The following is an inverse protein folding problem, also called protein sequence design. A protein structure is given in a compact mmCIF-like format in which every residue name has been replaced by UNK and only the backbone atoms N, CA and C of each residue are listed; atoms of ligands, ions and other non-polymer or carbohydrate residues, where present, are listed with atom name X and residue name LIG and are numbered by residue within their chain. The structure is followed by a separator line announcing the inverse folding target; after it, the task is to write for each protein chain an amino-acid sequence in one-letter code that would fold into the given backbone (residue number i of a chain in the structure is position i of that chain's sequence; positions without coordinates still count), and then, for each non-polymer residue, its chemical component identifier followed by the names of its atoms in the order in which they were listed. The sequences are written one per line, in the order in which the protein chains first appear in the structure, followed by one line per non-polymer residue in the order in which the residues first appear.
data_IF_424113308289
#
_entry.id   IF_424113308289
#
_cell.length_a   1.000
_cell.length_b   1.000
_cell.length_c   1.000
_cell.angle_alpha   90.00
_cell.angle_beta   90.00
_cell.angle_gamma   90.00
#
_symmetry.space_group_name_H-M   'P 1'
#
loop_
_entity.id
_entity.type
_entity.pdbx_description
1 polymer ?
#
# COMPACT_ATOMS: atom_id res chain seq x y z
N UNK A 1 4.96 -2.52 8.55
CA UNK A 1 6.62 -2.65 8.14
C UNK A 1 6.40 -2.14 6.66
N UNK A 2 6.09 -2.72 5.70
CA UNK A 2 6.16 -2.13 4.23
C UNK A 2 6.33 -0.72 3.87
N UNK A 3 5.63 0.01 4.31
CA UNK A 3 5.43 1.16 4.04
C UNK A 3 6.70 2.33 4.40
N UNK A 4 7.51 1.51 5.29
CA UNK A 4 9.22 2.31 5.95
C UNK A 4 10.16 1.41 5.23
N UNK A 5 9.69 0.63 4.58
CA UNK A 5 10.45 -0.36 3.37
C UNK A 5 10.44 0.72 2.15
N UNK A 6 9.51 1.57 2.02
CA UNK A 6 9.04 1.93 0.61
C UNK A 6 9.35 3.64 0.53
N UNK A 7 9.77 3.97 1.75
CA UNK A 7 10.02 5.02 2.73
C UNK A 7 11.73 5.24 2.15
N UNK A 8 12.76 4.16 2.78
CA UNK A 8 13.77 3.98 3.20
C UNK A 8 14.16 3.90 1.86
N UNK A 9 13.23 3.24 0.54
CA UNK A 9 13.58 3.30 -0.69
C UNK A 9 13.71 4.60 -1.55
N UNK A 10 12.45 5.30 -1.28
CA UNK A 10 12.35 6.91 -1.48
C UNK A 10 13.61 7.68 -0.97
N UNK A 11 14.28 7.36 0.14
CA UNK A 11 15.21 7.65 0.45
C UNK A 11 16.85 7.30 -0.31
N UNK A 12 16.86 6.30 -0.43
CA UNK A 12 18.08 5.49 -1.17
C UNK A 12 18.65 4.56 -0.24
N UNK A 13 17.88 4.54 1.02
CA UNK A 13 18.56 3.94 2.47
C UNK A 13 18.10 2.61 2.22
N UNK A 14 18.22 1.89 1.55
CA UNK A 14 18.03 -0.13 1.25
C UNK A 14 18.89 -0.07 0.17
N UNK A 15 19.32 -1.08 0.21
CA UNK A 15 21.03 -1.81 -0.49
C UNK A 15 20.04 -2.92 -1.88
N UNK A 16 18.95 -2.61 -1.77
CA UNK A 16 17.75 -3.18 -2.64
C UNK A 16 16.79 -2.77 -3.34
N UNK A 17 16.34 -2.63 -4.37
CA UNK A 17 14.66 -2.18 -5.02
C UNK A 17 13.89 -2.67 -5.26
N UNK A 18 12.57 -2.38 -4.98
CA UNK A 18 11.43 -3.17 -5.76
C UNK A 18 10.79 -2.54 -6.57
N UNK A 19 9.96 -2.55 -7.36
CA UNK A 19 9.25 -1.90 -8.41
C UNK A 19 7.95 -1.46 -7.92
N UNK A 20 7.39 -2.27 -7.34
CA UNK A 20 5.96 -1.86 -6.69
C UNK A 20 5.45 -2.50 -5.12
N UNK A 21 4.64 -1.94 -4.89
CA UNK A 21 4.06 -2.82 -3.15
C UNK A 21 2.64 -3.18 -3.33
N UNK A 22 2.35 -4.16 -2.81
CA UNK A 22 0.83 -4.32 -2.33
C UNK A 22 0.39 -4.15 -0.92
N UNK A 23 -0.02 -3.74 -0.38
CA UNK A 23 -0.98 -3.39 0.89
C UNK A 23 -2.29 -4.30 1.18
N UNK A 24 -1.78 -5.12 2.19
CA UNK A 24 -3.22 -5.57 3.10
C UNK A 24 -3.42 -4.84 4.42
N UNK A 25 -4.70 -4.37 4.26
CA UNK A 25 -4.73 -4.00 5.36
C UNK A 25 -3.97 -2.81 6.48
N UNK A 26 -3.06 -2.13 5.63
CA UNK A 26 -1.79 -1.00 6.31
C UNK A 26 -2.47 0.10 6.60
N UNK A 27 -1.88 0.45 7.49
CA UNK A 27 -1.87 1.73 8.46
C UNK A 27 -0.26 2.95 8.54
N UNK A 28 -0.26 4.33 7.82
CA UNK A 28 1.11 4.79 9.01
C UNK A 28 1.64 4.51 10.24
N UNK A 29 2.95 3.98 10.59
CA UNK A 29 3.61 4.16 11.16
C UNK A 29 3.58 5.07 12.26
N UNK A 30 3.14 5.02 13.81
CA UNK A 30 3.02 6.36 14.31
C UNK A 30 4.18 6.35 15.08
N UNK A 31 5.17 5.63 14.89
CA UNK A 31 6.61 5.95 15.98
C UNK A 31 7.27 7.28 15.58
N UNK A 32 7.71 7.60 16.13
CA UNK A 32 8.50 8.87 16.11
C UNK A 32 9.90 9.25 14.84
N UNK A 33 10.50 8.16 15.18
CA UNK A 33 11.33 7.81 14.26
C UNK A 33 10.99 7.52 12.79
N UNK A 34 9.71 6.89 12.50
CA UNK A 34 9.46 6.81 11.14
C UNK A 34 9.14 7.92 10.40
N UNK A 35 8.91 9.34 11.11
CA UNK A 35 7.88 9.96 10.61
C UNK A 35 8.76 10.35 9.23
N UNK A 36 10.19 10.66 9.39
CA UNK A 36 11.17 11.53 8.27
C UNK A 36 10.96 10.46 7.04
N UNK A 37 10.66 9.02 7.05
CA UNK A 37 10.58 8.28 5.93
C UNK A 37 9.01 8.20 5.10
N UNK A 38 8.12 9.71 5.19
CA UNK A 38 6.78 10.22 4.71
C UNK A 38 6.95 11.61 4.68
N UNK A 39 7.99 12.26 4.70
CA UNK A 39 8.30 13.84 4.33
C UNK A 39 8.30 13.73 3.07
N UNK A 40 8.39 12.79 2.08
CA UNK A 40 7.87 13.06 0.65
C UNK A 40 7.50 11.92 0.19
N UNK A 41 6.37 12.58 -0.57
CA UNK A 41 5.38 11.11 -0.92
C UNK A 41 6.21 9.91 -2.15
N UNK A 42 5.83 8.42 -1.65
CA UNK A 42 6.17 7.44 -1.85
C UNK A 42 6.04 7.47 -3.65
N UNK A 43 7.48 7.52 -3.88
CA UNK A 43 6.97 7.50 -5.65
C UNK A 43 6.80 5.80 -5.88
N UNK A 44 6.76 4.56 -5.41
CA UNK A 44 6.77 3.22 -5.75
C UNK A 44 4.91 3.30 -5.95
N UNK A 45 4.89 2.39 -7.18
CA UNK A 45 3.55 1.97 -7.55
C UNK A 45 2.93 1.41 -6.53
N UNK A 46 1.87 0.84 -5.68
CA UNK A 46 1.04 0.52 -4.86
C UNK A 46 -0.10 0.34 -5.37
N UNK A 47 -0.46 -1.05 -4.85
CA UNK A 47 -2.26 -1.17 -4.79
C UNK A 47 -2.56 -1.12 -3.22
N UNK A 48 -3.53 -0.69 -2.62
CA UNK A 48 -3.95 -0.62 -1.40
C UNK A 48 -5.49 -1.58 -1.19
N UNK A 49 -5.20 -2.51 -1.00
CA UNK A 49 -6.17 -3.03 -0.29
C UNK A 49 -6.45 -3.55 1.45
N UNK A 50 -8.21 -3.47 1.38
CA UNK A 50 -8.81 -2.70 2.78
C UNK A 50 -9.94 -2.95 2.71
N UNK A 51 -10.53 -3.88 3.93
CA UNK A 51 -11.97 -3.89 4.37
C UNK A 51 -12.85 -2.48 4.83
N UNK A 52 -13.76 -2.12 4.78
CA UNK A 52 -14.93 -1.28 5.28
C UNK A 52 -15.48 -1.66 6.59
N UNK A 53 -15.30 -2.56 6.71
CA UNK A 53 -15.89 -3.63 8.15
C UNK A 53 -14.45 -4.17 9.20
N UNK A 54 -13.12 -3.19 8.46
CA UNK A 54 -12.20 -3.83 9.47
C UNK A 54 -12.17 -3.36 10.79
N UNK A 55 -12.36 -3.66 11.81
CA UNK A 55 -12.36 -3.81 12.96
C UNK A 55 -10.66 -3.93 13.63
N UNK A 56 -9.64 -4.20 13.09
CA UNK A 56 -8.38 -4.43 13.40
C UNK A 56 -8.02 -3.33 13.08
N UNK A 57 -7.66 -2.65 11.49
CA UNK A 57 -7.09 -1.59 11.27
C UNK A 57 -8.36 -1.23 10.32
N UNK A 58 -9.05 0.14 11.69
CA UNK A 58 -9.96 0.89 11.07
C UNK A 58 -9.82 1.55 9.61
N UNK A 59 -10.89 1.48 8.63
CA UNK A 59 -10.96 2.06 7.15
C UNK A 59 -10.26 3.22 7.06
N UNK A 60 -10.11 4.35 7.92
CA UNK A 60 -9.38 5.86 8.26
C UNK A 60 -8.51 5.58 8.07
N UNK A 61 -7.67 4.95 9.04
CA UNK A 61 -6.40 4.37 8.85
C UNK A 61 -5.63 3.98 7.32
N UNK A 62 -6.35 3.01 7.28
CA UNK A 62 -5.87 2.78 5.89
C UNK A 62 -6.22 4.19 4.89
N UNK A 63 -6.78 4.56 4.77
CA UNK A 63 -7.21 6.27 4.09
C UNK A 63 -6.25 7.10 3.99
N UNK A 64 -6.11 7.44 5.44
CA UNK A 64 -5.29 8.38 5.91
C UNK A 64 -3.63 7.71 5.04
N UNK A 65 -3.44 6.48 5.03
CA UNK A 65 -1.99 6.10 4.35
C UNK A 65 -2.02 6.21 2.70
N UNK A 66 -3.06 6.61 2.54
CA UNK A 66 -2.81 6.78 0.91
C UNK A 66 -2.46 8.22 0.31
N UNK A 67 -2.66 9.22 1.14
CA UNK A 67 -1.68 10.40 1.10
C UNK A 67 0.01 10.69 0.80
N UNK A 68 0.36 9.54 1.71
CA UNK A 68 1.73 9.22 1.25
C UNK A 68 2.36 8.67 0.30
N UNK A 69 1.47 8.18 -0.63
CA UNK A 69 2.24 7.82 -2.30
C UNK A 69 1.25 8.25 -3.49
N UNK A 70 1.96 8.02 -4.31
CA UNK A 70 2.44 8.61 -5.66
C UNK A 70 0.69 7.95 -6.65
N UNK A 71 -0.49 8.32 -6.98
CA UNK A 71 -1.48 7.94 -7.45
C UNK A 71 -1.62 6.61 -6.98
N UNK A 72 -2.10 6.17 -5.57
CA UNK A 72 -2.30 4.79 -5.32
C UNK A 72 -3.32 4.40 -5.83
N UNK A 73 -3.16 2.68 -6.13
CA UNK A 73 -4.68 2.47 -6.86
C UNK A 73 -5.05 1.46 -5.52
N UNK A 74 -6.50 1.49 -5.44
CA UNK A 74 -7.32 0.91 -4.29
C UNK A 74 -8.12 -0.14 -4.36
N UNK A 75 -8.19 -1.37 -4.36
CA UNK A 75 -9.26 -2.24 -3.88
C UNK A 75 -9.96 -2.09 -2.28
N UNK A 76 -11.14 -1.77 -2.54
CA UNK A 76 -11.96 -1.64 -1.02
C UNK A 76 -12.90 -2.44 -1.03
N UNK A 77 -13.02 -3.75 -0.42
CA UNK A 77 -14.09 -4.36 0.08
C UNK A 77 -15.03 -4.15 1.13
N UNK A 78 -16.26 -5.11 1.48
CA UNK A 78 -17.43 -4.56 2.25
C UNK A 78 -16.78 -5.54 3.76
N UNK A 79 -16.53 -6.24 3.72
CA UNK A 79 -16.00 -7.05 4.57
C UNK A 79 -15.03 -6.58 5.94
N UNK A 80 -14.59 -7.33 6.43
CA UNK A 80 -13.02 -6.99 8.12
C UNK A 80 -12.05 -7.13 7.17
N UNK A 81 -11.39 -7.85 8.25
CA UNK A 81 -9.88 -7.68 8.46
C UNK A 81 -9.75 -9.41 7.57
N UNK A 82 -9.10 -9.67 6.21
CA UNK A 82 -8.99 -10.44 5.06
C UNK A 82 -8.40 -9.60 4.12
N UNK A 83 -8.25 -10.56 2.81
CA UNK A 83 -7.68 -10.30 1.87
C UNK A 83 -8.64 -10.86 0.73
N UNK A 84 -9.81 -10.21 0.26
CA UNK A 84 -10.54 -10.55 -1.07
C UNK A 84 -9.95 -11.42 -2.33
N UNK A 85 -9.88 -12.25 -2.47
CA UNK A 85 -9.08 -13.13 -3.59
C UNK A 85 -10.01 -13.77 -4.44
N UNK A 86 -11.29 -13.56 -4.55
CA UNK A 86 -12.66 -14.37 -5.62
C UNK A 86 -13.43 -13.15 -6.18
N UNK A 87 -14.05 -13.64 -7.69
CA UNK A 87 -14.81 -12.93 -8.16
C UNK A 87 -13.82 -12.09 -8.39
N UNK A 88 -14.80 -10.30 -8.83
CA UNK A 88 -14.28 -9.29 -9.28
C UNK A 88 -12.96 -8.76 -8.76
N UNK A 89 -12.78 -9.26 -7.48
CA UNK A 89 -11.52 -8.29 -6.82
C UNK A 89 -10.07 -8.70 -7.10
N UNK A 90 -10.43 -10.06 -7.36
CA UNK A 90 -9.05 -10.76 -8.52
C UNK A 90 -8.76 -9.92 -9.99
N UNK A 91 -9.63 -9.60 -10.10
CA UNK A 91 -9.28 -8.79 -11.92
C UNK A 91 -8.42 -7.51 -11.52
N UNK A 92 -9.00 -6.43 -10.46
CA UNK A 92 -8.12 -5.76 -9.87
C UNK A 92 -6.52 -6.09 -9.44
N UNK A 93 -6.23 -6.87 -9.07
CA UNK A 93 -4.69 -7.68 -8.93
C UNK A 93 -4.40 -8.24 -10.33
N UNK A 94 -5.19 -8.67 -10.75
CA UNK A 94 -4.42 -9.13 -12.70
C UNK A 94 -4.48 -7.77 -13.08
N UNK A 95 -5.10 -6.85 -12.94
CA UNK A 95 -4.50 -5.86 -13.96
C UNK A 95 -3.36 -4.60 -13.23
N UNK A 96 -3.69 -4.53 -11.74
CA UNK A 96 -2.21 -4.17 -11.21
C UNK A 96 -0.84 -5.00 -11.78
N UNK A 97 -1.19 -5.75 -11.82
CA UNK A 97 0.43 -7.16 -11.94
C UNK A 97 0.74 -6.96 -13.44
N UNK A 98 -0.28 -6.86 -14.47
CA UNK A 98 -0.15 -6.66 -15.86
C UNK A 98 0.48 -4.95 -15.91
N UNK A 99 -0.45 -4.20 -15.10
CA UNK A 99 0.51 -3.10 -15.34
C UNK A 99 2.15 -3.01 -14.96
N UNK A 100 2.39 -3.62 -13.70
CA UNK A 100 3.75 -3.62 -13.26
C UNK A 100 4.71 -4.50 -13.82
N UNK A 101 4.10 -5.89 -14.66
CA UNK A 101 4.97 -6.42 -15.44
C UNK A 101 5.29 -5.81 -16.50
N UNK A 102 4.73 -4.65 -17.10
CA UNK A 102 5.55 -3.91 -18.20
C UNK A 102 6.49 -2.52 -17.64
N UNK A 103 6.64 -2.15 -16.58
CA UNK A 103 7.62 -1.63 -15.89
C UNK A 103 9.12 -2.32 -16.03
N UNK A 104 9.81 -2.02 -17.11
CA UNK A 104 11.47 -2.08 -17.32
C UNK A 104 12.16 -1.57 -16.60
#
# INVERSE_FOLDING_TARGET
MLGLLCGLQQQGNLPFSFKFAIFASAFKSRSSPHQPLYSEKITVPSLHVFGEEDQVIQKHMSDEFLQYFHEPQTLVHPGGHFIPATGAQKAIYITFLEKMAQLT
#
